data_IF_881619668704
#
_entry.id   IF_881619668704
#
_cell.length_a   1.000
_cell.length_b   1.000
_cell.length_c   1.000
_cell.angle_alpha   90.00
_cell.angle_beta   90.00
_cell.angle_gamma   90.00
#
_symmetry.space_group_name_H-M   'P 1'
#
loop_
_entity.id
_entity.type
_entity.pdbx_description
1 polymer ?
#
# COMPACT_ATOMS: atom_id res chain seq x y z
N UNK A 1 14.66 18.74 -47.52
CA UNK A 1 15.20 17.66 -46.40
C UNK A 1 16.06 18.39 -45.52
N UNK A 2 15.51 18.92 -44.45
CA UNK A 2 16.98 19.79 -43.42
C UNK A 2 17.58 18.69 -42.74
N UNK A 3 19.10 18.69 -42.21
CA UNK A 3 19.67 17.83 -41.39
C UNK A 3 19.38 18.57 -40.02
N UNK A 4 19.57 17.09 -39.02
CA UNK A 4 19.23 17.21 -37.67
C UNK A 4 20.56 17.66 -37.42
N UNK A 5 20.04 18.62 -36.18
CA UNK A 5 21.50 19.21 -35.51
C UNK A 5 21.97 18.39 -34.46
N UNK A 6 23.00 18.39 -33.77
CA UNK A 6 23.71 17.48 -33.02
C UNK A 6 23.09 17.46 -31.33
N UNK A 7 23.11 16.58 -30.85
CA UNK A 7 22.30 16.18 -29.38
C UNK A 7 23.10 17.19 -28.15
N UNK A 8 22.55 17.61 -26.89
CA UNK A 8 23.10 18.41 -26.23
C UNK A 8 24.01 17.85 -25.13
N UNK A 9 25.20 18.26 -24.50
CA UNK A 9 25.97 17.66 -23.42
C UNK A 9 25.39 17.32 -22.33
N UNK A 10 25.92 16.21 -21.94
CA UNK A 10 25.63 15.77 -20.67
C UNK A 10 26.34 16.01 -19.41
N UNK A 11 25.16 16.92 -18.50
CA UNK A 11 26.10 17.37 -17.01
C UNK A 11 26.33 16.52 -16.77
N UNK A 12 27.71 16.80 -15.99
CA UNK A 12 28.54 15.86 -15.68
C UNK A 12 28.38 16.49 -13.82
N UNK A 13 28.46 15.55 -12.92
CA UNK A 13 27.86 16.01 -11.25
C UNK A 13 29.21 16.81 -10.92
N UNK A 14 28.13 18.00 -9.68
CA UNK A 14 29.18 18.37 -8.95
C UNK A 14 28.90 18.59 -7.36
N UNK A 15 29.26 17.57 -6.38
CA UNK A 15 29.49 17.60 -4.78
C UNK A 15 28.75 18.61 -3.84
N UNK A 16 27.85 17.92 -3.39
CA UNK A 16 26.88 18.35 -2.67
C UNK A 16 26.85 17.50 -0.91
N UNK A 17 27.39 16.92 -0.31
CA UNK A 17 27.24 16.57 1.25
C UNK A 17 27.52 15.05 1.11
N UNK A 18 28.18 14.35 1.99
CA UNK A 18 27.87 12.84 2.62
C UNK A 18 26.65 13.13 3.75
N UNK A 19 25.60 13.77 3.71
CA UNK A 19 24.03 13.75 4.22
C UNK A 19 23.01 13.06 3.24
N UNK A 20 24.02 13.21 1.61
CA UNK A 20 22.76 12.87 0.63
C UNK A 20 22.91 11.50 0.20
N UNK A 21 23.70 10.68 0.44
CA UNK A 21 24.12 9.31 0.45
C UNK A 21 23.38 9.01 1.26
N UNK A 22 23.40 9.54 2.64
CA UNK A 22 22.23 8.35 3.97
C UNK A 22 21.00 9.01 3.88
N UNK A 23 20.67 9.88 2.99
CA UNK A 23 18.85 10.30 2.35
C UNK A 23 18.59 9.59 1.24
N UNK A 24 19.29 9.27 0.03
CA UNK A 24 19.57 8.20 -0.89
C UNK A 24 19.35 6.69 -0.66
N UNK A 25 20.43 6.26 0.46
CA UNK A 25 20.71 4.73 1.18
C UNK A 25 18.69 5.05 2.12
N UNK A 26 18.25 5.89 2.43
CA UNK A 26 16.73 5.73 3.16
C UNK A 26 15.49 5.99 2.78
N UNK A 27 15.47 6.50 1.20
CA UNK A 27 15.28 6.39 -0.16
C UNK A 27 15.24 5.13 -0.22
N UNK A 28 16.10 4.85 -0.96
CA UNK A 28 16.38 3.07 -1.47
C UNK A 28 15.60 2.25 -0.40
N UNK A 29 15.81 2.09 0.75
CA UNK A 29 15.76 1.39 1.86
C UNK A 29 13.91 1.63 2.58
N UNK A 30 13.60 2.83 2.03
CA UNK A 30 12.09 2.94 2.39
C UNK A 30 11.51 2.70 0.70
N UNK A 31 12.15 2.33 0.03
CA UNK A 31 11.81 1.53 -1.43
C UNK A 31 11.26 0.15 -0.78
N UNK A 32 12.43 -0.64 -0.35
CA UNK A 32 12.71 -1.88 0.05
C UNK A 32 11.64 -2.73 1.54
N UNK A 33 11.62 -1.53 2.16
CA UNK A 33 11.08 -1.73 3.58
C UNK A 33 9.64 -0.87 3.68
N UNK A 34 9.40 -0.37 2.76
CA UNK A 34 7.67 0.16 2.53
C UNK A 34 6.69 -0.62 1.47
N UNK A 35 5.59 -1.40 2.62
CA UNK A 35 4.73 -2.20 1.88
C UNK A 35 5.38 -2.35 0.29
N UNK A 36 5.75 -3.64 -0.12
CA UNK A 36 6.09 -3.93 -1.35
C UNK A 36 4.57 -4.00 -2.22
N UNK A 37 5.15 -3.70 -3.82
CA UNK A 37 3.64 -4.07 -4.31
C UNK A 37 2.85 -5.57 -3.74
N UNK A 38 1.34 -5.09 -3.96
CA UNK A 38 0.74 -6.49 -3.41
C UNK A 38 0.95 -7.24 -4.37
N UNK A 39 1.42 -8.64 -3.55
CA UNK A 39 1.75 -9.80 -4.25
C UNK A 39 0.30 -10.75 -4.50
N UNK A 40 -0.86 -9.70 -4.33
CA UNK A 40 -1.78 -10.05 -5.03
C UNK A 40 -2.59 -8.90 -5.98
N UNK A 41 -3.28 -9.68 -6.93
CA UNK A 41 -4.00 -8.09 -7.62
C UNK A 41 -5.62 -8.24 -7.16
N UNK A 42 -5.84 -7.21 -7.54
CA UNK A 42 -7.05 -6.47 -6.99
C UNK A 42 -8.36 -7.66 -7.02
N UNK A 43 -8.71 -8.65 -7.88
CA UNK A 43 -9.30 -9.08 -8.88
C UNK A 43 -8.87 -10.77 -8.30
N UNK A 44 -7.75 -10.92 -8.00
CA UNK A 44 -7.56 -12.12 -7.10
C UNK A 44 -7.88 -12.03 -5.73
N UNK A 45 -7.70 -10.95 -5.20
CA UNK A 45 -8.03 -10.02 -3.55
C UNK A 45 -9.34 -10.43 -3.90
N UNK A 46 -10.25 -9.84 -4.35
CA UNK A 46 -11.91 -10.23 -4.57
C UNK A 46 -12.03 -11.47 -4.35
N UNK A 47 -11.80 -12.26 -5.43
CA UNK A 47 -12.38 -13.97 -5.60
C UNK A 47 -11.56 -14.42 -4.58
N UNK A 48 -10.62 -14.23 -3.46
CA UNK A 48 -10.37 -14.69 -2.37
C UNK A 48 -11.05 -14.34 -0.95
N UNK A 49 -11.75 -13.31 -1.29
CA UNK A 49 -13.28 -12.84 -0.27
C UNK A 49 -14.62 -13.60 -0.37
N UNK A 50 -14.66 -14.10 -1.79
CA UNK A 50 -15.65 -14.67 -2.23
C UNK A 50 -15.50 -15.75 -1.92
N UNK A 51 -14.28 -16.70 -1.74
CA UNK A 51 -14.30 -17.95 -1.59
C UNK A 51 -14.08 -18.47 -0.30
N UNK A 52 -13.72 -17.21 0.57
CA UNK A 52 -13.25 -17.45 2.31
C UNK A 52 -14.93 -17.15 2.89
N UNK A 53 -16.06 -16.92 2.22
CA UNK A 53 -17.03 -16.43 2.59
C UNK A 53 -17.18 -17.35 4.20
N UNK A 54 -17.80 -17.03 5.35
CA UNK A 54 -18.04 -17.92 6.42
C UNK A 54 -19.20 -18.72 6.14
N UNK A 55 -19.39 -20.10 6.39
CA UNK A 55 -20.70 -20.68 6.18
C UNK A 55 -21.37 -20.42 7.61
N UNK A 56 -23.03 -20.87 7.66
CA UNK A 56 -23.47 -20.61 8.76
C UNK A 56 -23.26 -21.14 10.01
N UNK A 57 -22.81 -22.25 9.80
CA UNK A 57 -22.11 -22.87 10.88
C UNK A 57 -20.91 -22.11 12.23
N UNK A 58 -19.99 -21.71 11.22
CA UNK A 58 -18.67 -20.75 11.24
C UNK A 58 -19.28 -19.57 11.97
N UNK A 59 -20.78 -18.73 11.65
CA UNK A 59 -21.26 -17.68 11.91
C UNK A 59 -21.78 -17.95 13.50
N UNK A 60 -22.68 -18.87 13.69
CA UNK A 60 -22.92 -19.47 14.40
C UNK A 60 -22.01 -19.96 15.79
N UNK A 61 -20.56 -20.68 15.52
CA UNK A 61 -19.27 -21.21 16.43
C UNK A 61 -18.89 -19.18 16.81
N UNK A 62 -18.87 -18.43 15.66
CA UNK A 62 -18.34 -16.98 15.91
C UNK A 62 -19.32 -16.37 17.27
N UNK A 63 -20.89 -16.95 17.29
CA UNK A 63 -21.56 -16.10 18.23
C UNK A 63 -21.47 -16.13 19.32
N UNK A 64 -21.00 -17.73 19.47
CA UNK A 64 -20.69 -18.96 20.91
C UNK A 64 -19.37 -17.90 21.36
N UNK A 65 -18.62 -18.16 21.00
CA UNK A 65 -16.97 -18.13 21.01
C UNK A 65 -16.25 -16.56 21.32
N UNK A 66 -16.70 -15.61 20.39
CA UNK A 66 -16.04 -14.48 19.83
C UNK A 66 -16.81 -13.56 20.90
N UNK A 67 -15.48 -12.63 21.98
CA UNK A 67 -15.82 -11.61 23.17
C UNK A 67 -15.96 -10.15 21.94
N UNK A 68 -17.19 -9.96 21.33
CA UNK A 68 -16.73 -8.36 21.18
C UNK A 68 -16.88 -7.12 21.87
N UNK A 69 -15.27 -6.81 21.74
CA UNK A 69 -15.53 -5.28 22.28
C UNK A 69 -15.53 -3.90 21.90
N UNK A 70 -16.38 -2.76 21.98
CA UNK A 70 -16.78 -2.01 21.01
C UNK A 70 -16.49 -1.07 22.11
N UNK A 71 -15.50 -0.72 22.24
CA UNK A 71 -14.62 0.88 22.68
C UNK A 71 -14.10 1.96 21.54
N UNK A 72 -15.01 2.97 21.89
CA UNK A 72 -14.87 4.04 21.07
C UNK A 72 -15.20 4.30 19.73
N UNK A 73 -16.62 3.14 19.44
CA UNK A 73 -16.59 2.54 18.26
C UNK A 73 -18.06 3.35 18.10
N UNK A 74 -18.03 4.29 16.96
CA UNK A 74 -19.88 4.60 16.88
C UNK A 74 -20.14 4.12 15.13
N UNK A 75 -21.97 3.35 15.66
CA UNK A 75 -22.61 2.57 14.67
C UNK A 75 -22.36 3.80 13.30
N UNK A 76 -22.25 3.04 12.25
CA UNK A 76 -22.25 3.35 10.82
C UNK A 76 -23.91 4.55 10.55
N UNK A 77 -25.14 3.97 11.29
CA UNK A 77 -26.02 4.11 11.18
C UNK A 77 -25.89 6.30 11.91
N UNK A 78 -25.04 6.25 12.60
CA UNK A 78 -24.82 7.40 13.71
C UNK A 78 -24.23 8.38 12.96
N UNK A 79 -23.15 7.78 11.96
CA UNK A 79 -22.38 8.75 11.13
C UNK A 79 -23.06 9.62 10.47
N UNK A 80 -22.42 10.73 10.28
CA UNK A 80 -22.76 11.84 9.56
C UNK A 80 -23.05 11.72 8.06
N UNK A 81 -23.78 11.84 7.64
CA UNK A 81 -24.23 11.60 5.92
C UNK A 81 -23.37 12.77 5.25
N UNK A 82 -22.74 12.42 4.40
CA UNK A 82 -21.71 13.39 3.47
C UNK A 82 -22.44 13.66 2.15
#
# INVERSE_FOLDING_TARGET
MRPAGPPPPKRTAGNGGGNTEDREVERGLRGLVGSGSSQVSVGAALRARDAARPSDEDLAAADRDLVIVRRNWLPREELPRR
#
